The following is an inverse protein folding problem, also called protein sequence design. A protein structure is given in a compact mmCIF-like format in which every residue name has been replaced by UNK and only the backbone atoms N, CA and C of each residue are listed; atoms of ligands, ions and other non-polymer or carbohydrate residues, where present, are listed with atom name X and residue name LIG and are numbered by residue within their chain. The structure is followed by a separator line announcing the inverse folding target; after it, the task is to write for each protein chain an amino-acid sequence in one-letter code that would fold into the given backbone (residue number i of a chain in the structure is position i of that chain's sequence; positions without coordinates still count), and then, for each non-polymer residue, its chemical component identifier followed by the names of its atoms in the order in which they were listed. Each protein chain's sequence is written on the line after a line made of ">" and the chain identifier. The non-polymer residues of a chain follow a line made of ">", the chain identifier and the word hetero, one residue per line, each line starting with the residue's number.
data_IF_102804307746
#
_entry.id   IF_102804307746
#
_cell.length_a   1.000
_cell.length_b   1.000
_cell.length_c   1.000
_cell.angle_alpha   90.00
_cell.angle_beta   90.00
_cell.angle_gamma   90.00
#
_symmetry.space_group_name_H-M   'P 1'
#
loop_
_entity.id
_entity.type
_entity.pdbx_description
1 polymer ?
#
# COMPACT_ATOMS: atom_id res chain seq x y z
N UNK A 1 -9.77 -24.37 22.58
CA UNK A 1 -10.76 -24.20 22.12
C UNK A 1 -10.26 -22.28 21.81
N UNK A 2 -9.38 -21.82 22.39
CA UNK A 2 -9.19 -20.58 22.15
C UNK A 2 -8.78 -19.86 20.61
N UNK A 3 -8.07 -20.86 20.52
CA UNK A 3 -7.48 -20.83 18.86
C UNK A 3 -8.30 -20.82 18.04
N UNK A 4 -9.65 -21.12 18.31
CA UNK A 4 -10.97 -21.29 17.36
C UNK A 4 -11.07 -19.69 17.19
N UNK A 5 -11.14 -19.02 18.04
CA UNK A 5 -12.08 -17.35 18.17
C UNK A 5 -10.65 -16.57 17.26
N UNK A 6 -9.86 -17.29 17.46
CA UNK A 6 -8.71 -16.49 16.22
C UNK A 6 -8.54 -16.98 15.03
N UNK A 7 -9.09 -18.34 14.63
CA UNK A 7 -9.56 -18.88 13.14
C UNK A 7 -10.26 -17.98 12.60
N UNK A 8 -11.86 -18.45 13.51
CA UNK A 8 -12.58 -17.97 12.82
C UNK A 8 -12.82 -15.85 12.73
N UNK A 9 -11.55 -15.63 13.08
CA UNK A 9 -11.40 -14.11 12.97
C UNK A 9 -10.93 -13.67 11.55
N UNK A 10 -10.03 -14.41 11.37
CA UNK A 10 -9.06 -14.77 10.27
C UNK A 10 -10.16 -15.51 9.27
N UNK A 11 -10.95 -16.11 8.94
CA UNK A 11 -11.82 -16.74 8.19
C UNK A 11 -13.40 -15.76 7.81
N UNK A 12 -13.76 -14.88 8.89
CA UNK A 12 -14.81 -14.19 9.13
C UNK A 12 -14.97 -12.83 7.85
N UNK A 13 -13.53 -12.46 7.45
CA UNK A 13 -13.47 -11.64 6.95
C UNK A 13 -14.23 -11.72 5.67
N UNK A 14 -15.08 -10.32 5.53
CA UNK A 14 -16.69 -10.36 4.33
C UNK A 14 -16.32 -8.92 3.77
N UNK A 15 -15.06 -8.50 3.26
CA UNK A 15 -14.98 -7.85 2.49
C UNK A 15 -15.62 -5.68 3.12
N UNK A 16 -15.33 -5.67 4.26
CA UNK A 16 -15.93 -4.58 4.94
C UNK A 16 -14.91 -3.62 5.33
N UNK A 17 -13.64 -3.70 5.09
CA UNK A 17 -12.56 -3.15 4.96
C UNK A 17 -12.57 -1.57 4.06
N UNK A 18 -13.52 -1.94 2.66
CA UNK A 18 -13.45 -0.48 1.96
C UNK A 18 -14.43 0.55 2.47
N UNK A 19 -15.05 -0.24 3.36
CA UNK A 19 -16.33 0.97 3.98
C UNK A 19 -15.73 1.20 5.28
N UNK A 20 -14.53 0.60 6.28
CA UNK A 20 -13.94 1.03 7.42
C UNK A 20 -12.37 2.00 6.77
N UNK A 21 -12.44 2.45 5.76
CA UNK A 21 -10.92 3.03 5.77
C UNK A 21 -10.05 1.77 5.60
N UNK A 22 -9.68 1.36 4.51
CA UNK A 22 -8.46 0.59 4.17
C UNK A 22 -7.33 0.48 4.62
N UNK A 23 -6.81 2.38 4.45
CA UNK A 23 -5.68 2.50 4.80
C UNK A 23 -5.40 2.48 6.40
N UNK A 24 -6.31 2.72 7.65
CA UNK A 24 -5.79 2.93 8.63
C UNK A 24 -5.98 1.38 8.99
N UNK A 25 -5.73 0.39 8.42
CA UNK A 25 -5.84 -0.77 9.08
C UNK A 25 -4.38 -1.29 9.25
N UNK A 26 -3.91 -1.85 10.23
CA UNK A 26 -2.56 -2.14 10.47
C UNK A 26 -1.64 -3.15 9.46
N UNK A 27 -0.13 -3.16 9.29
CA UNK A 27 0.10 -3.82 8.26
C UNK A 27 -0.07 -5.36 9.32
N UNK A 28 0.28 -5.36 10.11
CA UNK A 28 -0.16 -6.93 10.93
C UNK A 28 -1.43 -7.46 9.93
N UNK A 29 -2.60 -6.90 10.06
CA UNK A 29 -3.95 -7.18 9.33
C UNK A 29 -3.86 -7.70 8.33
N UNK A 30 -2.67 -6.73 7.40
CA UNK A 30 -2.61 -6.94 5.63
C UNK A 30 -1.69 -8.69 5.76
N UNK A 31 -0.70 -8.59 6.64
CA UNK A 31 0.05 -9.64 6.53
C UNK A 31 -0.86 -11.14 6.88
N UNK A 32 -1.55 -11.02 7.86
CA UNK A 32 -2.55 -12.23 8.05
C UNK A 32 -3.62 -12.52 6.90
N UNK A 33 -3.65 -11.67 6.19
CA UNK A 33 -5.09 -11.80 5.38
C UNK A 33 -4.29 -11.72 3.94
N UNK A 34 -3.02 -11.66 3.74
CA UNK A 34 -2.49 -11.51 2.48
C UNK A 34 -2.94 -12.82 1.35
N UNK A 35 -3.61 -13.90 1.72
CA UNK A 35 -3.99 -14.69 0.99
C UNK A 35 -5.52 -15.28 0.86
N UNK A 36 -5.97 -14.01 1.34
CA UNK A 36 -7.58 -14.08 1.83
C UNK A 36 -8.06 -13.24 0.20
N UNK A 37 -8.45 -13.85 -1.00
CA UNK A 37 -8.82 -13.45 -2.25
C UNK A 37 -9.49 -11.84 -1.98
N UNK A 38 -10.60 -11.90 -1.15
CA UNK A 38 -11.36 -10.87 -0.63
C UNK A 38 -10.75 -9.55 -0.43
N UNK A 39 -10.04 -10.30 1.09
CA UNK A 39 -9.34 -8.91 1.72
C UNK A 39 -8.18 -8.77 0.78
N UNK A 40 -7.40 -9.05 0.25
CA UNK A 40 -6.29 -8.84 -1.18
C UNK A 40 -6.67 -8.05 -1.82
N UNK A 41 -7.95 -8.17 -2.69
CA UNK A 41 -8.72 -7.30 -3.33
C UNK A 41 -8.85 -6.29 -3.19
N UNK A 42 -9.18 -5.76 -1.95
CA UNK A 42 -10.08 -4.44 -1.45
C UNK A 42 -8.46 -3.67 -0.95
N UNK A 43 -7.35 -4.73 -0.33
CA UNK A 43 -6.14 -3.82 0.16
C UNK A 43 -5.70 -3.31 -1.32
N UNK A 44 -5.79 -4.07 -1.94
CA UNK A 44 -4.84 -3.73 -3.71
C UNK A 44 -5.53 -2.55 -4.28
N UNK A 45 -6.79 -2.72 -4.19
CA UNK A 45 -7.55 -1.31 -4.88
C UNK A 45 -7.73 0.01 -4.02
N UNK A 46 -7.23 -0.51 -2.82
CA UNK A 46 -7.16 0.84 -1.99
C UNK A 46 -5.70 1.38 -2.53
N UNK A 47 -4.69 0.62 -2.31
CA UNK A 47 -2.98 0.80 -2.64
C UNK A 47 -3.01 1.36 -4.24
N UNK A 48 -3.90 0.65 -4.67
CA UNK A 48 -3.94 1.56 -6.15
C UNK A 48 -4.49 2.97 -6.01
N UNK A 49 -5.52 2.59 -5.52
CA UNK A 49 -5.92 4.30 -5.71
C UNK A 49 -5.42 5.22 -4.95
N UNK A 50 -4.68 4.70 -3.94
CA UNK A 50 -4.21 6.05 -2.84
C UNK A 50 -2.78 6.26 -4.02
N UNK A 51 -2.31 5.64 -4.74
CA UNK A 51 -0.86 6.14 -5.65
C UNK A 51 -1.53 6.98 -6.60
N UNK A 52 -2.54 6.56 -7.32
CA UNK A 52 -3.34 7.00 -8.82
C UNK A 52 -3.46 8.47 -7.74
N UNK A 53 -4.18 8.78 -6.71
CA UNK A 53 -4.70 9.86 -6.09
C UNK A 53 -2.98 11.03 -5.70
N UNK A 54 -2.20 9.74 -5.03
CA UNK A 54 -1.00 11.10 -4.82
C UNK A 54 -0.02 11.05 -6.15
N UNK A 55 0.12 10.59 -7.10
CA UNK A 55 0.14 11.04 -8.58
C UNK A 55 -0.56 12.35 -9.04
N UNK A 56 -1.95 12.02 -9.26
CA UNK A 56 -2.97 13.26 -9.53
C UNK A 56 -2.45 14.64 -8.90
N UNK A 57 -2.51 14.66 -7.45
CA UNK A 57 -1.98 16.04 -6.66
C UNK A 57 -0.57 16.28 -6.79
N UNK A 58 0.33 15.57 -7.14
CA UNK A 58 1.83 15.72 -7.68
C UNK A 58 1.64 16.56 -8.78
N UNK A 59 1.26 16.03 -10.38
CA UNK A 59 0.71 16.73 -11.17
C UNK A 59 0.34 17.95 -10.63
N UNK A 60 -1.04 18.13 -10.45
CA UNK A 60 -1.49 19.57 -10.17
C UNK A 60 -0.65 20.50 -9.59
N UNK A 61 -0.21 20.21 -8.34
CA UNK A 61 1.13 20.93 -8.03
C UNK A 61 2.44 21.63 -9.03
N UNK A 62 2.45 20.61 -9.76
CA UNK A 62 3.77 20.40 -10.26
C UNK A 62 4.08 21.12 -11.35
N UNK A 63 3.41 22.38 -11.11
CA UNK A 63 3.43 23.31 -12.50
C UNK A 63 5.03 23.89 -12.28
N UNK A 64 5.73 23.45 -10.89
CA UNK A 64 7.24 24.30 -10.45
C UNK A 64 7.83 23.51 -9.69
N UNK A 65 7.78 22.06 -9.49
CA UNK A 65 8.66 20.78 -9.45
C UNK A 65 7.63 19.77 -10.12
N UNK A 66 8.59 19.21 -11.11
CA UNK A 66 8.24 17.83 -11.15
C UNK A 66 8.99 16.65 -10.12
N UNK A 67 7.82 15.72 -9.49
CA UNK A 67 8.14 14.44 -9.20
C UNK A 67 7.39 13.71 -10.07
N UNK A 68 8.45 12.75 -10.31
CA UNK A 68 7.50 11.59 -11.49
C UNK A 68 6.65 10.96 -10.86
N UNK A 69 5.75 10.72 -11.55
CA UNK A 69 4.63 9.58 -11.25
C UNK A 69 5.35 8.44 -10.55
N UNK A 70 4.54 7.84 -9.63
CA UNK A 70 5.16 6.36 -9.27
C UNK A 70 4.47 5.87 -10.56
N UNK A 71 4.75 4.48 -10.60
CA UNK A 71 4.52 3.66 -12.14
C UNK A 71 5.06 1.87 -11.65
N UNK A 72 4.12 1.59 -11.14
CA UNK A 72 4.43 0.42 -10.57
C UNK A 72 3.54 -1.06 -11.21
N UNK A 73 3.94 -1.79 -11.87
CA UNK A 73 3.09 -2.85 -12.23
C UNK A 73 2.19 -3.41 -10.92
N UNK A 74 0.75 -4.04 -11.28
CA UNK A 74 0.01 -4.08 -10.21
C UNK A 74 0.68 -5.55 -9.24
N UNK A 75 1.40 -6.09 -9.83
CA UNK A 75 1.84 -6.98 -9.21
C UNK A 75 3.05 -6.77 -8.20
N UNK A 76 4.60 -5.67 -8.95
CA UNK A 76 5.28 -5.14 -7.65
C UNK A 76 4.38 -4.59 -6.92
N UNK A 77 3.50 -3.48 -7.17
CA UNK A 77 3.12 -2.97 -6.08
C UNK A 77 2.86 -3.68 -5.20
N UNK A 78 1.88 -4.66 -5.30
CA UNK A 78 1.82 -6.04 -4.55
C UNK A 78 2.66 -6.57 -3.62
N UNK A 79 3.37 -6.61 -3.63
CA UNK A 79 4.74 -7.42 -3.11
C UNK A 79 5.31 -6.05 -2.49
N UNK A 80 5.50 -4.83 -3.36
CA UNK A 80 6.24 -4.02 -2.09
C UNK A 80 5.26 -3.34 -1.16
N UNK A 81 3.78 -3.51 -1.18
CA UNK A 81 2.93 -3.53 0.09
C UNK A 81 3.48 -4.47 1.37
N UNK A 82 3.02 -5.93 0.63
CA UNK A 82 3.55 -6.68 1.47
C UNK A 82 4.98 -7.03 1.98
N UNK A 83 5.95 -6.16 1.33
CA UNK A 83 7.31 -5.80 1.61
C UNK A 83 7.18 -4.53 3.09
N UNK A 84 6.91 -3.55 2.62
CA UNK A 84 7.12 -2.36 3.71
C UNK A 84 5.90 -2.49 4.66
N UNK A 85 4.69 -3.53 4.89
CA UNK A 85 4.04 -3.78 5.94
C UNK A 85 4.88 -4.55 6.49
N UNK A 86 5.85 -5.92 6.17
CA UNK A 86 6.65 -6.65 6.53
C UNK A 86 7.84 -5.86 7.55
N UNK A 87 7.99 -4.68 6.85
CA UNK A 87 9.30 -3.90 7.56
C UNK A 87 8.45 -3.52 8.95
N UNK A 88 7.24 -3.31 9.54
CA UNK A 88 7.27 -2.52 10.13
C UNK A 88 5.48 -2.94 10.35
N UNK A 89 5.21 -4.49 11.07
CA UNK A 89 3.46 -4.64 10.95
C UNK A 89 2.64 -3.55 12.16
N UNK A 90 3.11 -2.73 13.12
CA UNK A 90 2.46 -2.39 13.89
C UNK A 90 2.14 -0.61 13.07
N UNK A 91 2.87 -0.24 11.62
CA UNK A 91 2.06 0.69 11.53
C UNK A 91 0.82 0.89 10.19
N UNK A 92 0.02 1.74 10.16
CA UNK A 92 -1.31 1.82 9.95
C UNK A 92 -0.27 1.53 7.86
N UNK A 93 -1.65 1.15 7.11
CA UNK A 93 -1.26 0.88 5.45
C UNK A 93 -0.98 1.87 4.50
N UNK A 94 -1.23 3.20 5.42
CA UNK A 94 -1.30 4.04 4.80
C UNK A 94 -0.10 4.68 5.21
N UNK A 95 0.67 4.87 6.05
CA UNK A 95 2.40 4.89 6.41
C UNK A 95 2.83 3.94 5.36
N UNK A 96 3.00 2.36 5.79
CA UNK A 96 3.72 1.55 4.93
C UNK A 96 3.34 2.05 2.96
N UNK A 97 2.30 2.05 2.58
CA UNK A 97 1.86 3.12 1.25
C UNK A 97 3.43 4.19 0.97
N UNK A 98 2.75 5.18 2.10
CA UNK A 98 3.82 7.11 1.70
C UNK A 98 5.25 6.42 1.53
N UNK A 99 5.92 5.51 2.25
CA UNK A 99 7.44 4.43 2.61
C UNK A 99 7.69 4.63 1.26
N UNK A 100 6.56 3.15 1.11
CA UNK A 100 6.81 2.98 -0.57
C UNK A 100 6.82 3.83 -1.94
N UNK A 101 6.14 5.18 -1.79
CA UNK A 101 6.06 5.93 -2.69
C UNK A 101 7.35 7.04 -2.68
N UNK A 102 7.80 7.24 -1.38
CA UNK A 102 8.81 7.95 -1.05
C UNK A 102 10.04 7.49 -1.50
N UNK A 103 10.04 6.18 -1.35
CA UNK A 103 11.52 5.61 -1.84
C UNK A 103 11.41 5.25 -3.84
N UNK A 104 10.31 5.24 -4.01
CA UNK A 104 10.68 5.46 -5.64
C UNK A 104 10.90 6.58 -6.02
N UNK A 105 10.17 7.94 -5.40
CA UNK A 105 10.34 9.09 -5.98
C UNK A 105 11.89 8.83 -5.86
N UNK A 106 12.49 8.44 -4.42
CA UNK A 106 14.56 8.79 -4.39
C UNK A 106 15.01 7.83 -5.51
N UNK A 107 14.33 6.83 -6.20
CA UNK A 107 15.00 6.15 -7.05
C UNK A 107 15.15 6.86 -8.43
N UNK A 108 13.95 7.64 -8.39
CA UNK A 108 13.76 8.36 -10.06
C UNK A 108 15.00 9.36 -10.10
N UNK A 109 14.73 10.47 -9.06
CA UNK A 109 15.85 11.21 -8.50
C UNK A 109 17.04 11.26 -8.50
N UNK A 110 17.59 9.87 -7.99
CA UNK A 110 19.04 9.23 -8.05
C UNK A 110 19.40 8.54 -9.61
N UNK A 111 18.37 8.14 -10.62
CA UNK A 111 18.66 8.07 -11.23
C UNK A 111 18.61 9.41 -12.55
N UNK A 112 17.58 10.26 -12.34
CA UNK A 112 17.99 11.65 -12.88
C UNK A 112 19.27 11.79 -13.07
N UNK A 113 20.05 12.21 -11.11
CA UNK A 113 20.92 12.74 -11.16
C UNK A 113 22.11 11.96 -12.21
N UNK A 114 22.39 10.78 -12.13
CA UNK A 114 23.60 9.99 -12.88
C UNK A 114 23.13 10.36 -14.49
N UNK A 115 21.91 10.74 -15.05
CA UNK A 115 22.04 10.92 -16.21
C UNK A 115 22.37 12.43 -16.16
N UNK A 116 22.75 13.12 -15.45
CA UNK A 116 23.14 14.38 -15.86
C UNK A 116 24.60 14.80 -15.47
#
# INVERSE_FOLDING_TARGET
>A
LFAFACFNSATAYHGSLGQLGVGSVQCAFVLAHQENPVAQKDIRVWVQSFVDKVNSETSLESKKKTRPMVALDPELLWFATLLYCGLDPDQPLVRATMKMIDAEWDKVEEQNKQKS
#
